data_IF_741529663782
#
_entry.id   IF_741529663782
#
_cell.length_a   1.000
_cell.length_b   1.000
_cell.length_c   1.000
_cell.angle_alpha   90.00
_cell.angle_beta   90.00
_cell.angle_gamma   90.00
#
_symmetry.space_group_name_H-M   'P 1'
#
loop_
_entity.id
_entity.type
_entity.pdbx_description
1 polymer ?
#
# COMPACT_ATOMS: atom_id res chain seq x y z
N UNK A 1 -11.26 -1.88 -0.11
CA UNK A 1 -10.14 -2.21 -1.05
C UNK A 1 -10.96 -3.82 -1.29
N UNK A 2 -10.61 -4.40 -0.08
CA UNK A 2 -10.89 -6.03 -0.50
C UNK A 2 -12.64 -6.42 -0.52
N UNK A 3 -13.03 -5.71 -0.22
CA UNK A 3 -14.58 -5.46 -0.78
C UNK A 3 -14.89 -5.15 -1.95
N UNK A 4 -14.29 -4.03 -2.40
CA UNK A 4 -14.36 -3.86 -3.89
C UNK A 4 -13.84 -4.18 -4.94
N UNK A 5 -12.51 -5.41 -5.16
CA UNK A 5 -12.25 -6.17 -5.50
C UNK A 5 -13.40 -7.30 -5.73
N UNK A 6 -14.03 -7.98 -4.74
CA UNK A 6 -14.99 -8.43 -4.11
C UNK A 6 -16.18 -8.38 -5.51
N UNK A 7 -16.73 -6.95 -5.28
CA UNK A 7 -17.87 -6.39 -5.79
C UNK A 7 -17.92 -6.82 -7.47
N UNK A 8 -16.66 -5.93 -7.37
CA UNK A 8 -16.34 -6.04 -9.16
C UNK A 8 -16.23 -7.50 -9.89
N UNK A 9 -15.28 -8.48 -9.24
CA UNK A 9 -15.83 -10.03 -9.75
C UNK A 9 -17.05 -10.34 -10.07
N UNK A 10 -18.01 -9.86 -8.83
CA UNK A 10 -19.33 -10.15 -9.12
C UNK A 10 -20.09 -9.78 -10.21
N UNK A 11 -19.99 -8.07 -10.22
CA UNK A 11 -20.21 -7.74 -11.54
C UNK A 11 -20.00 -7.91 -12.66
N UNK A 12 -18.72 -8.24 -12.85
CA UNK A 12 -18.07 -9.16 -13.90
C UNK A 12 -18.74 -10.48 -14.99
N UNK A 13 -19.57 -11.02 -13.34
CA UNK A 13 -19.65 -12.85 -14.00
C UNK A 13 -21.16 -12.69 -13.52
N UNK A 14 -21.66 -11.55 -13.13
CA UNK A 14 -23.19 -11.38 -13.62
C UNK A 14 -23.96 -11.53 -14.60
N UNK A 15 -23.19 -11.50 -16.23
CA UNK A 15 -23.62 -11.54 -17.29
C UNK A 15 -23.68 -13.20 -17.97
N UNK A 16 -22.85 -13.99 -16.88
CA UNK A 16 -22.57 -15.65 -17.34
C UNK A 16 -22.84 -16.86 -16.13
N UNK A 17 -23.09 -16.01 -15.09
CA UNK A 17 -23.65 -17.24 -14.06
C UNK A 17 -25.10 -16.64 -13.45
N UNK A 18 -25.99 -18.16 -13.25
CA UNK A 18 -27.32 -17.75 -12.25
C UNK A 18 -26.91 -17.38 -10.82
N UNK A 19 -27.88 -17.01 -10.28
CA UNK A 19 -27.64 -16.70 -9.13
C UNK A 19 -27.53 -17.38 -8.29
N UNK A 20 -27.30 -18.85 -8.10
CA UNK A 20 -27.02 -19.76 -6.96
C UNK A 20 -25.52 -20.03 -7.43
N UNK A 21 -25.01 -19.53 -8.84
CA UNK A 21 -24.01 -19.67 -8.97
C UNK A 21 -23.04 -18.73 -8.41
N UNK A 22 -23.53 -17.46 -8.62
CA UNK A 22 -23.23 -16.09 -8.17
C UNK A 22 -23.10 -16.22 -6.56
N UNK A 23 -23.94 -16.62 -5.98
CA UNK A 23 -24.09 -16.83 -4.27
C UNK A 23 -22.85 -17.76 -3.69
N UNK A 24 -22.82 -18.47 -4.63
CA UNK A 24 -21.72 -19.97 -4.70
C UNK A 24 -20.46 -19.14 -4.61
N UNK A 25 -20.37 -18.35 -5.41
CA UNK A 25 -18.79 -18.06 -5.65
C UNK A 25 -18.92 -16.58 -5.21
N UNK A 26 -19.52 -15.59 -4.48
CA UNK A 26 -19.76 -14.59 -3.44
C UNK A 26 -19.42 -15.31 -1.77
N UNK A 27 -19.71 -16.35 -1.49
CA UNK A 27 -19.63 -17.19 -0.41
C UNK A 27 -17.48 -17.21 -0.30
N UNK A 28 -17.17 -18.06 -1.52
CA UNK A 28 -15.59 -18.44 -1.81
C UNK A 28 -14.96 -17.53 -1.62
N UNK A 29 -15.23 -16.38 -2.50
CA UNK A 29 -14.77 -15.56 -2.36
C UNK A 29 -14.50 -14.20 -0.94
N UNK A 30 -15.20 -14.74 -0.31
CA UNK A 30 -15.50 -13.85 1.24
C UNK A 30 -14.38 -14.93 2.01
N UNK A 31 -14.65 -16.33 2.17
CA UNK A 31 -13.87 -17.25 2.59
C UNK A 31 -12.24 -17.01 2.39
N UNK A 32 -12.36 -17.06 0.64
CA UNK A 32 -10.48 -16.85 0.18
C UNK A 32 -9.78 -15.83 1.20
N UNK A 33 -10.98 -15.07 0.88
CA UNK A 33 -10.57 -13.41 1.04
C UNK A 33 -9.61 -13.14 2.80
N UNK A 34 -9.97 -13.96 3.63
CA UNK A 34 -10.05 -14.30 4.95
C UNK A 34 -7.86 -14.39 5.57
N UNK A 35 -8.22 -15.24 3.97
CA UNK A 35 -6.57 -15.97 4.23
C UNK A 35 -5.80 -15.26 3.20
N UNK A 36 -6.23 -14.34 2.78
CA UNK A 36 -5.49 -14.08 1.81
C UNK A 36 -5.08 -12.46 2.28
N UNK A 37 -3.72 -12.06 1.92
CA UNK A 37 -3.52 -10.86 1.82
C UNK A 37 -3.23 -9.86 0.56
N UNK A 38 -4.36 -8.90 0.11
CA UNK A 38 -4.56 -8.55 -1.27
C UNK A 38 -3.10 -6.98 -1.17
N UNK A 39 -2.29 -7.46 -1.73
CA UNK A 39 -1.08 -6.09 -2.04
C UNK A 39 -1.06 -5.77 -3.35
N UNK A 40 -1.91 -4.77 -3.79
CA UNK A 40 -1.51 -3.87 -4.59
C UNK A 40 -0.17 -3.07 -4.82
N UNK A 41 -0.14 -3.34 -5.98
CA UNK A 41 1.56 -2.69 -6.25
C UNK A 41 1.61 -1.43 -6.24
N UNK A 42 0.70 -1.06 -5.57
CA UNK A 42 0.69 0.86 -5.12
C UNK A 42 1.24 0.61 -3.48
N UNK A 43 1.11 -0.40 -3.24
CA UNK A 43 1.66 -0.36 -1.57
C UNK A 43 2.90 -0.79 -1.79
N UNK A 44 3.56 -0.98 -2.79
CA UNK A 44 5.36 -0.84 -2.78
C UNK A 44 5.37 0.70 -3.33
N UNK A 45 4.77 1.15 -3.64
CA UNK A 45 5.04 2.74 -3.98
C UNK A 45 5.26 3.34 -2.52
N UNK A 46 4.09 3.43 -1.76
CA UNK A 46 4.28 3.71 -0.16
C UNK A 46 5.77 3.58 0.84
N UNK A 47 6.07 2.06 0.23
CA UNK A 47 7.14 1.75 0.92
C UNK A 47 8.03 2.43 0.52
N UNK A 48 8.45 2.26 -1.21
CA UNK A 48 9.31 3.10 -1.49
C UNK A 48 9.81 4.07 -1.19
N UNK A 49 8.72 5.03 -1.13
CA UNK A 49 8.44 6.73 -1.07
C UNK A 49 9.18 7.00 0.61
N UNK A 50 8.82 6.01 1.50
CA UNK A 50 9.18 6.03 2.90
C UNK A 50 10.87 5.89 3.14
N UNK A 51 11.28 4.74 2.32
CA UNK A 51 12.69 4.36 2.28
C UNK A 51 13.04 5.67 1.57
N UNK A 52 13.00 6.53 0.11
CA UNK A 52 13.47 7.21 -0.72
C UNK A 52 13.87 8.34 0.48
N UNK A 53 12.38 8.72 1.67
CA UNK A 53 12.41 9.68 2.43
C UNK A 53 13.50 9.78 3.35
N UNK A 54 13.69 8.83 3.68
CA UNK A 54 14.78 8.74 4.70
C UNK A 54 15.83 8.94 4.43
N UNK A 55 16.31 8.37 3.46
CA UNK A 55 17.92 8.56 2.14
C UNK A 55 17.56 9.85 2.04
N UNK A 56 16.53 11.28 1.75
CA UNK A 56 16.83 12.02 1.22
C UNK A 56 17.00 13.37 2.63
N UNK A 57 16.55 12.91 3.16
CA UNK A 57 16.56 13.25 4.64
C UNK A 57 18.80 13.09 5.52
N UNK A 58 18.87 11.90 5.00
CA UNK A 58 19.78 11.97 5.00
C UNK A 58 20.85 12.44 4.46
N UNK A 59 20.73 12.64 3.01
CA UNK A 59 21.40 13.19 2.10
C UNK A 59 21.87 14.63 2.45
N UNK A 60 20.03 15.40 2.61
CA UNK A 60 19.85 16.86 3.46
C UNK A 60 20.65 17.23 4.87
N UNK A 61 20.35 16.20 5.22
CA UNK A 61 21.75 16.39 6.80
C UNK A 61 23.25 16.37 6.24
N UNK A 62 23.87 15.15 5.42
CA UNK A 62 25.57 15.53 5.32
C UNK A 62 25.86 16.86 4.51
N UNK A 63 24.47 17.32 3.60
CA UNK A 63 25.24 18.72 2.85
C UNK A 63 25.09 19.75 3.85
N UNK A 64 24.29 19.34 4.86
CA UNK A 64 24.16 20.83 6.13
C UNK A 64 25.60 20.12 7.11
N UNK A 65 25.91 19.76 6.95
CA UNK A 65 27.22 19.58 7.76
C UNK A 65 28.32 20.09 7.36
N UNK A 66 28.72 19.98 5.54
CA UNK A 66 29.38 20.87 4.59
C UNK A 66 29.43 21.96 5.25
N UNK A 67 28.03 22.37 5.19
CA UNK A 67 27.75 23.79 5.36
C UNK A 67 28.33 24.54 6.46
N UNK A 68 28.64 23.49 7.73
CA UNK A 68 29.28 24.08 9.02
C UNK A 68 28.08 24.10 9.95
N UNK A 69 26.72 23.61 9.43
CA UNK A 69 25.44 23.88 10.32
C UNK A 69 26.21 22.65 12.14
N UNK A 70 25.64 23.72 12.69
CA UNK A 70 25.76 22.74 14.36
C UNK A 70 24.69 21.59 14.34
N UNK A 71 25.46 20.92 14.86
CA UNK A 71 24.72 19.58 15.79
C UNK A 71 23.19 19.70 16.30
N UNK A 72 23.34 20.66 16.82
CA UNK A 72 22.31 21.33 17.60
C UNK A 72 21.02 21.25 16.75
N UNK A 73 21.51 22.22 15.16
CA UNK A 73 20.23 22.60 14.29
C UNK A 73 20.12 21.43 13.36
N UNK A 74 20.95 20.34 13.54
CA UNK A 74 20.31 19.22 12.81
C UNK A 74 19.42 17.80 12.80
N UNK A 75 19.75 18.08 14.79
CA UNK A 75 18.96 17.20 15.68
C UNK A 75 17.09 17.45 15.16
N UNK A 76 16.74 18.83 14.39
CA UNK A 76 15.38 19.26 14.10
C UNK A 76 14.98 18.43 12.87
N UNK A 77 16.19 18.11 12.49
CA UNK A 77 15.44 17.19 11.35
C UNK A 77 15.66 15.98 11.39
N UNK A 78 15.64 14.97 12.40
CA UNK A 78 15.70 13.41 12.85
C UNK A 78 14.29 13.19 13.23
N UNK A 79 13.56 13.81 13.64
CA UNK A 79 12.04 13.08 14.03
C UNK A 79 11.17 14.13 13.16
#
# INVERSE_FOLDING_TARGET
MRETTRQEIIKAMTPILNIQQLQYLNNILHNSSLNIEIQTELAKTDSIKNEDNEVLVKLFIAAKKVEGCSEKSLVYYLN
#
